data_IF_491262762049
#
_entry.id   IF_491262762049
#
_cell.length_a   1.000
_cell.length_b   1.000
_cell.length_c   1.000
_cell.angle_alpha   90.00
_cell.angle_beta   90.00
_cell.angle_gamma   90.00
#
_symmetry.space_group_name_H-M   'P 1'
#
loop_
_entity.id
_entity.type
_entity.pdbx_description
1 polymer ?
#
# COMPACT_ATOMS: atom_id res chain seq x y z
N UNK A 1 -3.67 -7.55 -3.15
CA UNK A 1 -4.83 -8.32 -2.60
C UNK A 1 -4.47 -8.71 -1.01
N UNK A 2 -4.80 -7.21 0.02
CA UNK A 2 -4.58 -8.12 1.00
C UNK A 2 -5.57 -8.94 1.89
N UNK A 3 -4.37 -10.12 2.65
CA UNK A 3 -3.28 -9.86 3.04
C UNK A 3 -2.13 -10.62 2.03
N UNK A 4 -0.95 -9.96 1.80
CA UNK A 4 0.05 -10.79 1.04
C UNK A 4 -0.03 -11.05 -0.09
N UNK A 5 -0.80 -11.10 -0.62
CA UNK A 5 -1.44 -11.30 -1.79
C UNK A 5 -1.00 -10.39 -3.28
N UNK A 6 0.03 -10.97 -4.33
CA UNK A 6 0.02 -10.09 -5.08
C UNK A 6 -0.27 -10.87 -6.67
N UNK A 7 -1.69 -10.87 -7.01
CA UNK A 7 -2.19 -11.40 -7.86
C UNK A 7 -1.58 -11.39 -9.36
N UNK A 8 -1.64 -11.99 -10.13
CA UNK A 8 -1.36 -12.44 -11.80
C UNK A 8 -1.49 -10.86 -12.40
N UNK A 9 -2.93 -10.72 -12.52
CA UNK A 9 -3.04 -9.23 -13.00
C UNK A 9 -2.48 -7.93 -12.76
N UNK A 10 -2.32 -7.94 -11.33
CA UNK A 10 -1.37 -6.86 -10.96
C UNK A 10 0.02 -7.05 -10.96
N UNK A 11 0.86 -8.22 -10.87
CA UNK A 11 2.31 -8.22 -11.11
C UNK A 11 2.47 -8.14 -12.79
N UNK A 12 1.24 -7.85 -13.59
CA UNK A 12 1.24 -8.11 -14.93
C UNK A 12 1.27 -6.91 -15.45
N UNK A 13 0.56 -5.77 -14.87
CA UNK A 13 0.20 -4.51 -14.27
C UNK A 13 1.63 -3.92 -14.47
N UNK A 14 2.69 -4.21 -13.24
CA UNK A 14 3.94 -3.56 -12.32
C UNK A 14 4.97 -3.70 -13.83
N UNK A 15 4.82 -4.75 -13.96
CA UNK A 15 5.71 -5.32 -15.28
C UNK A 15 5.63 -4.46 -16.24
N UNK A 16 4.41 -4.57 -16.75
CA UNK A 16 3.93 -3.96 -18.40
C UNK A 16 4.77 -2.37 -18.37
N UNK A 17 3.99 -1.51 -16.89
CA UNK A 17 4.63 -0.31 -16.53
C UNK A 17 5.65 -0.13 -16.67
N UNK A 18 6.77 -1.19 -16.11
CA UNK A 18 7.99 -0.78 -15.63
C UNK A 18 8.49 -0.74 -17.33
N UNK A 19 8.23 -1.84 -17.79
CA UNK A 19 8.80 -2.07 -19.58
C UNK A 19 8.86 -0.55 -19.94
N UNK A 20 7.69 -0.10 -19.56
CA UNK A 20 7.36 1.03 -20.54
C UNK A 20 7.73 2.34 -19.51
N UNK A 21 8.54 2.49 -18.89
CA UNK A 21 8.70 3.29 -17.89
C UNK A 21 7.48 4.71 -17.26
N UNK A 22 6.30 3.72 -17.29
CA UNK A 22 5.33 4.74 -17.04
C UNK A 22 5.35 4.50 -15.20
N UNK A 23 5.06 5.51 -14.31
CA UNK A 23 4.80 5.18 -13.12
C UNK A 23 3.64 4.70 -12.63
N UNK A 24 4.29 3.83 -11.61
CA UNK A 24 3.15 2.59 -11.26
C UNK A 24 3.06 3.35 -9.18
N UNK A 25 2.09 3.53 -9.07
CA UNK A 25 1.47 3.62 -7.84
C UNK A 25 1.08 2.23 -7.22
N UNK A 26 2.43 1.64 -6.48
CA UNK A 26 2.08 0.45 -5.90
C UNK A 26 1.27 0.78 -4.32
N UNK A 27 0.20 0.23 -4.53
CA UNK A 27 -1.23 0.46 -3.31
C UNK A 27 -1.11 -0.78 -2.72
N UNK A 28 -1.26 -0.32 -1.14
CA UNK A 28 -2.12 -1.32 -0.45
C UNK A 28 -3.40 -1.08 -0.03
N UNK A 29 -4.30 -1.62 0.34
CA UNK A 29 -5.75 -1.44 1.56
C UNK A 29 -5.48 -2.44 1.89
N UNK A 30 -4.64 -2.45 3.05
CA UNK A 30 -4.94 -3.50 4.33
C UNK A 30 -5.97 -2.91 5.23
N UNK A 31 -6.90 -3.41 5.68
CA UNK A 31 -7.95 -3.01 6.71
C UNK A 31 -8.09 -3.68 7.95
N UNK A 32 -7.63 -2.61 8.97
CA UNK A 32 -7.44 -2.95 10.16
C UNK A 32 -8.57 -3.68 10.63
N UNK A 33 -8.59 -4.91 11.46
CA UNK A 33 -9.77 -5.59 11.75
C UNK A 33 -10.49 -6.49 10.69
N UNK A 34 -9.80 -6.04 9.76
CA UNK A 34 -10.71 -6.75 8.17
C UNK A 34 -10.14 -7.64 7.79
N UNK A 35 -9.18 -7.40 7.12
CA UNK A 35 -7.68 -8.07 5.96
C UNK A 35 -6.60 -7.97 6.74
N UNK A 36 -6.34 -7.30 7.79
CA UNK A 36 -5.07 -7.15 8.65
C UNK A 36 -5.25 -7.42 10.04
N UNK A 37 -4.11 -7.51 11.31
CA UNK A 37 -4.68 -7.40 12.14
C UNK A 37 -5.19 -6.11 12.96
N UNK A 38 -6.06 -6.16 14.02
CA UNK A 38 -6.66 -5.06 14.38
C UNK A 38 -5.97 -3.79 15.28
N UNK A 39 -4.93 -4.37 15.26
CA UNK A 39 -3.38 -3.27 15.85
C UNK A 39 -3.26 -2.67 14.40
N UNK A 40 -3.09 -0.96 14.60
CA UNK A 40 -2.31 -0.51 13.91
C UNK A 40 -1.22 -0.79 13.38
N UNK A 41 -0.27 -1.02 14.51
CA UNK A 41 1.35 -1.34 13.89
C UNK A 41 1.00 -2.96 12.97
N UNK A 42 0.24 -3.49 13.51
CA UNK A 42 0.61 -5.07 12.81
C UNK A 42 -0.47 -4.39 11.28
N UNK A 43 -0.86 -3.89 11.25
CA UNK A 43 -1.67 -3.48 9.87
C UNK A 43 -0.43 -2.63 9.25
N UNK A 44 -0.06 -1.82 9.77
CA UNK A 44 1.51 -0.67 9.13
C UNK A 44 2.19 -2.55 8.64
N UNK A 45 2.72 -3.56 9.10
CA UNK A 45 3.66 -4.41 8.79
C UNK A 45 3.35 -4.60 7.45
N UNK A 46 1.90 -5.45 7.76
CA UNK A 46 1.15 -5.78 6.24
C UNK A 46 0.97 -4.95 4.81
N UNK A 47 0.66 -4.17 5.38
CA UNK A 47 0.68 -2.56 4.58
C UNK A 47 2.34 -2.84 3.75
N UNK A 48 3.12 -2.80 4.59
CA UNK A 48 4.47 -2.07 3.90
C UNK A 48 5.23 -3.52 3.47
N UNK A 49 4.52 -4.86 3.96
CA UNK A 49 5.52 -5.68 3.34
C UNK A 49 4.31 -5.89 1.69
N UNK A 50 3.42 -5.49 1.54
CA UNK A 50 2.55 -5.62 0.18
C UNK A 50 3.32 -4.29 -0.36
N UNK A 51 3.53 -3.38 -0.19
CA UNK A 51 4.46 -2.22 -1.11
C UNK A 51 5.34 -2.46 -1.30
N UNK A 52 6.37 -3.20 -0.42
CA UNK A 52 7.62 -3.15 -0.41
C UNK A 52 7.81 -4.94 -1.58
N UNK A 53 7.17 -5.90 -1.06
CA UNK A 53 6.78 -6.58 -2.89
C UNK A 53 6.68 -6.58 -3.66
N UNK A 54 5.38 -5.04 -4.27
CA UNK A 54 5.26 -4.41 -5.17
C UNK A 54 6.66 -3.78 -6.10
N UNK A 55 7.12 -2.98 -5.43
CA UNK A 55 8.35 -2.10 -5.48
C UNK A 55 9.86 -3.06 -6.03
N UNK A 56 9.69 -4.36 -5.37
CA UNK A 56 10.68 -5.26 -5.67
C UNK A 56 10.47 -5.92 -6.91
N UNK A 57 8.87 -6.02 -7.38
CA UNK A 57 9.03 -6.71 -8.55
C UNK A 57 8.63 -5.35 -9.59
N UNK A 58 8.70 -4.58 -9.46
CA UNK A 58 8.95 -3.12 -10.23
C UNK A 58 10.46 -2.95 -10.80
N UNK A 59 11.24 -3.34 -9.61
CA UNK A 59 13.10 -2.99 -9.75
C UNK A 59 13.40 -4.30 -10.13
N UNK A 60 12.93 -5.54 -10.46
CA UNK A 60 13.63 -6.73 -10.50
C UNK A 60 12.88 -6.76 -12.31
N UNK A 61 11.96 -5.76 -12.63
CA UNK A 61 11.57 -6.02 -14.19
C UNK A 61 12.53 -4.95 -15.05
N UNK A 62 12.51 -3.93 -14.19
CA UNK A 62 13.36 -2.90 -14.71
C UNK A 62 14.42 -2.48 -13.60
N UNK A 63 15.50 -2.00 -13.17
CA UNK A 63 15.94 -1.30 -12.32
C UNK A 63 15.70 0.45 -12.55
N UNK A 64 15.07 1.06 -11.56
CA UNK A 64 15.15 2.36 -11.92
C UNK A 64 13.74 2.91 -12.50
N UNK A 65 12.75 1.74 -12.39
CA UNK A 65 11.67 2.19 -13.05
C UNK A 65 10.95 3.04 -11.58
N UNK A 66 9.98 3.86 -12.68
CA UNK A 66 9.31 4.86 -11.34
C UNK A 66 8.32 4.38 -10.66
N UNK A 67 8.09 4.22 -9.74
CA UNK A 67 6.91 4.15 -8.56
C UNK A 67 6.82 4.74 -7.54
N UNK A 68 5.72 4.73 -6.76
CA UNK A 68 5.05 5.76 -6.08
C UNK A 68 4.37 4.93 -4.63
N UNK A 69 5.18 5.31 -4.04
CA UNK A 69 4.64 4.09 -2.26
C UNK A 69 2.83 4.57 -1.75
N UNK A 70 2.22 3.76 -2.08
CA UNK A 70 0.91 4.30 -1.88
C UNK A 70 0.20 3.40 -1.21
N UNK A 71 -0.75 4.23 -0.33
CA UNK A 71 -1.96 3.49 0.27
C UNK A 71 -3.24 4.12 0.61
N UNK A 72 -4.15 2.87 0.23
CA UNK A 72 -5.37 3.25 1.01
C UNK A 72 -5.99 2.57 2.52
N UNK A 73 -5.12 2.02 3.33
CA UNK A 73 -5.16 1.72 4.18
C UNK A 73 -5.77 1.86 5.31
N UNK A 74 -6.85 1.24 6.29
CA UNK A 74 -7.42 1.95 7.21
C UNK A 74 -8.19 1.38 8.07
N UNK A 75 -8.93 1.53 9.20
CA UNK A 75 -9.80 0.68 10.20
C UNK A 75 -11.00 -0.35 9.15
N UNK A 76 -11.35 -1.19 9.99
CA UNK A 76 -13.02 -1.25 9.57
C UNK A 76 -13.83 -1.22 10.76
N UNK A 77 -14.61 0.09 10.58
CA UNK A 77 -15.69 -0.19 11.11
C UNK A 77 -16.95 -1.27 11.93
N UNK A 78 -16.19 -2.04 13.07
CA UNK A 78 -16.91 -3.08 13.29
C UNK A 78 -18.44 -3.32 13.11
N UNK A 79 -19.05 -2.38 13.76
CA UNK A 79 -20.75 -2.16 13.66
C UNK A 79 -21.38 -2.30 12.46
N UNK A 80 -20.58 -1.30 11.28
CA UNK A 80 -21.30 -1.40 10.23
C UNK A 80 -20.45 -2.43 9.00
N UNK A 81 -19.89 -3.39 9.36
CA UNK A 81 -18.76 -4.14 8.53
C UNK A 81 -17.83 -3.24 7.61
N UNK A 82 -17.62 -2.14 7.62
CA UNK A 82 -17.23 -1.13 6.56
C UNK A 82 -15.80 -0.16 6.52
N UNK A 83 -15.27 0.57 5.22
CA UNK A 83 -13.95 1.05 5.69
C UNK A 83 -13.95 2.06 5.87
N UNK A 84 -13.53 2.34 7.02
CA UNK A 84 -13.65 3.86 7.62
C UNK A 84 -12.50 5.04 7.38
N UNK A 85 -12.98 5.58 6.32
CA UNK A 85 -11.67 6.21 5.54
C UNK A 85 -11.63 7.81 6.05
N UNK A 86 -12.33 7.96 6.74
CA UNK A 86 -12.47 9.59 7.53
C UNK A 86 -12.25 9.49 9.29
N UNK A 87 -11.65 8.11 9.53
CA UNK A 87 -11.69 8.03 10.82
C UNK A 87 -9.92 8.35 11.48
N UNK A 88 -9.51 8.48 12.73
CA UNK A 88 -8.87 9.03 13.40
C UNK A 88 -7.50 8.04 12.83
N UNK A 89 -7.84 6.58 12.83
CA UNK A 89 -7.10 5.27 12.48
C UNK A 89 -6.44 4.91 11.18
N UNK A 90 -7.45 6.15 10.23
CA UNK A 90 -6.92 6.21 8.83
C UNK A 90 -6.08 7.34 8.81
N UNK A 91 -5.90 8.81 9.35
CA UNK A 91 -5.02 9.34 9.51
C UNK A 91 -3.65 9.37 10.66
N UNK A 92 -3.83 8.54 11.15
CA UNK A 92 -2.40 8.50 11.65
C UNK A 92 -1.96 6.81 10.80
N UNK A 93 -2.41 5.89 9.91
CA UNK A 93 -2.31 5.22 8.85
C UNK A 93 -1.39 6.13 7.98
N UNK A 94 -2.15 7.31 7.36
CA UNK A 94 -1.46 7.62 6.54
C UNK A 94 0.03 8.83 6.97
N UNK A 95 -0.56 9.13 7.96
CA UNK A 95 1.26 9.94 8.40
C UNK A 95 2.13 8.66 8.86
N UNK A 96 2.05 7.83 9.01
CA UNK A 96 3.13 6.72 9.19
C UNK A 96 3.31 5.99 7.96
N UNK A 97 2.82 6.17 6.56
CA UNK A 97 2.90 5.80 5.52
C UNK A 97 3.74 7.06 4.74
N UNK A 98 3.31 7.85 4.89
CA UNK A 98 4.54 9.05 4.56
C UNK A 98 5.58 9.29 5.21
N UNK A 99 5.42 8.93 6.45
CA UNK A 99 6.92 8.50 6.92
C UNK A 99 7.48 7.57 6.22
N UNK A 100 7.29 6.23 6.36
CA UNK A 100 7.97 5.43 5.35
C UNK A 100 8.02 5.20 4.12
N UNK A 101 7.39 5.95 3.38
CA UNK A 101 7.83 6.49 2.25
C UNK A 101 9.28 7.47 2.09
N UNK A 102 9.61 8.22 3.01
CA UNK A 102 10.09 9.25 3.18
C UNK A 102 11.25 8.70 3.66
N UNK A 103 11.70 7.66 4.27
CA UNK A 103 12.46 6.57 4.59
C UNK A 103 12.93 5.38 3.59
N UNK A 104 12.04 5.42 2.90
CA UNK A 104 12.34 4.68 1.73
C UNK A 104 13.11 5.28 0.62
N UNK A 105 12.99 6.89 0.85
CA UNK A 105 13.24 7.77 -0.29
C UNK A 105 12.46 8.03 -1.79
N UNK A 106 11.20 7.34 -1.69
CA UNK A 106 9.64 7.47 -2.43
C UNK A 106 9.26 8.20 -2.08
N UNK A 107 8.26 8.74 -3.46
CA UNK A 107 6.91 9.58 -3.48
C UNK A 107 6.03 9.15 -2.18
N UNK A 108 5.22 9.35 -1.76
CA UNK A 108 4.39 9.29 -1.07
C UNK A 108 2.48 9.58 -2.07
N UNK A 109 1.76 8.46 -1.57
CA UNK A 109 0.55 8.91 -2.24
C UNK A 109 -0.50 7.93 -0.71
N UNK A 110 -1.31 9.17 -0.18
CA UNK A 110 -1.97 8.56 0.93
C UNK A 110 -3.63 9.01 0.76
N UNK A 111 -4.47 8.70 1.24
CA UNK A 111 -5.82 8.87 1.53
C UNK A 111 -5.79 10.44 1.96
N UNK A 112 -6.75 11.54 1.03
CA UNK A 112 -6.85 12.89 1.67
C UNK A 112 -8.57 12.60 1.62
N UNK A 113 -9.00 14.25 2.13
CA UNK A 113 -10.35 14.30 2.28
C UNK A 113 -11.03 15.55 1.34
#
# INVERSE_FOLDING_TARGET
VSPLKLVKDTCEVIMGAARHGIGVNILSMAMAGGSSPVTLAGTLVIHNAEILSGILLNQLTIKGGPVIYGSSTTAMDLRMASASVGSPECAMISAAVARLARYYALPSFVAGG
#
